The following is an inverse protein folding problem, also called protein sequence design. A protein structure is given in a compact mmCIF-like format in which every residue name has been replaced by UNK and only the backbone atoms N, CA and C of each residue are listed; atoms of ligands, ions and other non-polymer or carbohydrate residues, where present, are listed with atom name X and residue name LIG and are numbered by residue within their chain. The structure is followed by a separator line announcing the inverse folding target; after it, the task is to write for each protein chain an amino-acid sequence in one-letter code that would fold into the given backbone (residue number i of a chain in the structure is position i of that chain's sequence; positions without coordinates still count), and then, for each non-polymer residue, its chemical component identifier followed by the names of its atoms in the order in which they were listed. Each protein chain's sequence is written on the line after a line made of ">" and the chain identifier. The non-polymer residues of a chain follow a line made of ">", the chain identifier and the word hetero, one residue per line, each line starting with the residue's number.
data_IF_106377260005
#
_entry.id   IF_106377260005
#
_cell.length_a   1.000
_cell.length_b   1.000
_cell.length_c   1.000
_cell.angle_alpha   90.00
_cell.angle_beta   90.00
_cell.angle_gamma   90.00
#
_symmetry.space_group_name_H-M   'P 1'
#
loop_
_entity.id
_entity.type
_entity.pdbx_description
1 polymer ?
#
# COMPACT_ATOMS: atom_id res chain seq x y z
N UNK A 1 14.93 -8.35 13.76
CA UNK A 1 15.67 -7.11 13.07
C UNK A 1 14.47 -5.84 13.54
N UNK A 2 15.25 -4.69 14.11
CA UNK A 2 14.71 -3.15 14.19
C UNK A 2 13.74 -3.30 12.31
N UNK A 3 13.27 -2.23 12.64
CA UNK A 3 12.22 -1.50 11.70
C UNK A 3 13.53 -0.86 10.61
N UNK A 4 14.31 -0.13 10.91
CA UNK A 4 15.24 0.12 9.94
C UNK A 4 16.12 -0.74 9.21
N UNK A 5 16.48 -2.01 9.83
CA UNK A 5 17.49 -2.96 9.21
C UNK A 5 16.79 -4.14 8.15
N UNK A 6 15.68 -3.77 8.62
CA UNK A 6 14.24 -4.74 7.78
C UNK A 6 14.04 -4.08 6.62
N UNK A 7 14.06 -2.71 6.62
CA UNK A 7 13.77 -1.78 5.96
C UNK A 7 14.49 -1.55 4.61
N UNK A 8 15.43 -1.62 5.11
CA UNK A 8 17.14 -1.85 4.16
C UNK A 8 17.08 -2.64 2.93
N UNK A 9 16.81 -3.88 3.20
CA UNK A 9 16.02 -4.75 2.41
C UNK A 9 15.33 -4.67 1.42
N UNK A 10 13.83 -4.36 1.92
CA UNK A 10 13.25 -3.92 0.67
C UNK A 10 13.31 -2.65 0.03
N UNK A 11 14.24 -1.82 0.91
CA UNK A 11 14.57 -0.47 -0.02
C UNK A 11 15.56 -1.09 -1.42
N UNK A 12 16.27 -1.55 -1.11
CA UNK A 12 17.28 -2.07 -2.24
C UNK A 12 16.99 -2.67 -3.06
N UNK A 13 15.74 -3.74 -2.65
CA UNK A 13 14.96 -4.94 -3.78
C UNK A 13 14.53 -3.21 -5.05
N UNK A 14 13.70 -2.32 -4.04
CA UNK A 14 12.98 -1.20 -5.16
C UNK A 14 14.16 -0.22 -5.86
N UNK A 15 15.32 -0.32 -5.18
CA UNK A 15 16.28 0.31 -6.10
C UNK A 15 16.74 -0.49 -6.90
N UNK A 16 16.53 -1.57 -7.09
CA UNK A 16 17.40 -2.40 -8.37
C UNK A 16 16.06 -2.12 -9.42
N UNK A 17 14.89 -2.38 -8.96
CA UNK A 17 14.04 -3.13 -9.72
C UNK A 17 13.90 -1.00 -10.63
N UNK A 18 14.17 0.45 -9.56
CA UNK A 18 14.33 2.09 -9.73
C UNK A 18 14.46 2.13 -11.37
N UNK A 19 15.17 1.54 -11.93
CA UNK A 19 16.31 1.57 -13.31
C UNK A 19 15.07 0.84 -14.32
N UNK A 20 14.49 0.08 -14.25
CA UNK A 20 13.10 -0.12 -15.21
C UNK A 20 11.88 0.38 -14.78
N UNK A 21 11.52 1.13 -13.63
CA UNK A 21 10.87 1.73 -13.83
C UNK A 21 11.10 3.25 -14.35
N UNK A 22 11.73 3.71 -14.28
CA UNK A 22 12.35 5.07 -15.15
C UNK A 22 12.04 4.53 -16.45
N UNK A 23 12.42 3.55 -17.19
CA UNK A 23 12.62 3.40 -18.20
C UNK A 23 11.07 3.41 -18.84
N UNK A 24 10.48 2.53 -17.78
CA UNK A 24 8.81 2.86 -17.94
C UNK A 24 8.38 3.73 -18.40
N UNK A 25 8.87 4.64 -17.32
CA UNK A 25 7.83 5.89 -17.29
C UNK A 25 8.76 6.82 -18.17
N UNK A 26 9.57 7.16 -18.76
CA UNK A 26 10.42 7.97 -19.48
C UNK A 26 9.25 7.57 -21.09
N UNK A 27 9.09 6.10 -21.06
CA UNK A 27 8.40 5.98 -22.36
C UNK A 27 6.47 6.18 -22.00
N UNK A 28 5.98 6.90 -21.30
CA UNK A 28 4.86 7.27 -20.77
C UNK A 28 4.12 6.41 -20.32
N UNK A 29 4.37 5.24 -19.69
CA UNK A 29 3.68 4.13 -19.20
C UNK A 29 3.46 3.83 -17.64
N UNK A 30 2.06 3.98 -17.54
CA UNK A 30 1.38 3.98 -16.08
C UNK A 30 1.78 2.41 -15.82
N UNK A 31 2.38 2.53 -14.68
CA UNK A 31 2.49 1.34 -13.47
C UNK A 31 2.21 1.15 -12.51
N UNK A 32 1.61 -0.05 -12.23
CA UNK A 32 0.75 -0.17 -11.02
C UNK A 32 1.83 -1.51 -10.29
N UNK A 33 2.01 -1.17 -9.31
CA UNK A 33 2.85 -1.79 -8.28
C UNK A 33 1.79 -2.21 -7.21
N UNK A 34 2.14 -3.53 -6.95
CA UNK A 34 1.24 -4.59 -5.54
C UNK A 34 2.21 -4.18 -4.24
N UNK A 35 2.04 -3.02 -3.88
CA UNK A 35 3.23 -2.32 -2.51
C UNK A 35 4.09 -1.52 -3.04
N UNK A 36 4.54 -0.71 -2.55
CA UNK A 36 6.19 -0.04 -2.57
C UNK A 36 6.43 0.27 -1.10
N UNK A 37 6.92 1.56 -1.42
CA UNK A 37 7.70 2.53 -0.04
C UNK A 37 6.56 2.62 0.92
N UNK A 38 4.87 2.85 0.40
CA UNK A 38 4.13 2.92 1.89
C UNK A 38 4.06 1.75 2.29
N UNK A 39 4.40 0.52 1.83
CA UNK A 39 4.07 -0.64 2.75
C UNK A 39 5.33 -0.77 3.51
N UNK A 40 6.40 -0.65 3.42
CA UNK A 40 7.29 -0.26 3.73
C UNK A 40 7.39 0.47 5.32
N UNK A 41 7.04 1.80 5.19
CA UNK A 41 6.18 2.55 6.23
C UNK A 41 5.18 1.70 6.88
N UNK A 42 3.77 1.15 6.45
CA UNK A 42 3.13 0.56 7.57
C UNK A 42 3.49 -0.96 8.53
N UNK A 43 4.70 -1.40 7.79
CA UNK A 43 5.05 -2.61 8.32
C UNK A 43 6.05 -2.64 9.68
N UNK A 44 6.89 -1.44 9.29
CA UNK A 44 7.91 -1.34 9.82
C UNK A 44 7.71 -0.50 10.87
N UNK A 45 6.81 0.34 10.72
CA UNK A 45 6.18 1.64 11.32
C UNK A 45 5.17 0.54 12.91
N UNK A 46 4.68 -0.32 12.52
CA UNK A 46 3.93 -1.13 13.36
C UNK A 46 4.69 -1.87 14.52
N UNK A 47 5.83 -2.31 14.50
CA UNK A 47 6.92 -2.20 15.42
C UNK A 47 7.78 -1.29 16.40
N UNK A 48 7.07 0.08 15.96
CA UNK A 48 7.39 1.28 16.62
C UNK A 48 6.28 1.48 17.53
N UNK A 49 5.64 1.67 18.65
CA UNK A 49 5.23 2.07 20.02
C UNK A 49 4.78 3.04 19.88
N UNK A 50 6.02 4.13 20.09
CA UNK A 50 5.56 5.59 20.47
C UNK A 50 5.63 6.42 18.61
N UNK A 51 4.84 7.24 18.65
CA UNK A 51 4.44 8.20 17.65
C UNK A 51 5.53 8.89 17.00
N UNK A 52 6.02 9.80 18.15
CA UNK A 52 7.27 10.36 18.05
C UNK A 52 8.34 10.02 17.14
N UNK A 53 8.44 8.51 17.20
CA UNK A 53 9.38 7.75 16.66
C UNK A 53 9.43 6.92 15.67
N UNK A 54 7.96 6.69 15.21
CA UNK A 54 7.32 6.27 14.58
C UNK A 54 7.47 7.98 12.92
N UNK A 55 6.56 9.15 13.06
CA UNK A 55 7.63 9.86 12.47
C UNK A 55 9.06 10.48 12.24
N UNK A 56 9.73 9.87 13.43
CA UNK A 56 11.35 9.53 12.91
C UNK A 56 12.07 8.78 11.86
N UNK A 57 11.01 7.69 11.95
CA UNK A 57 11.05 6.59 11.12
C UNK A 57 10.51 6.61 9.44
N UNK A 58 9.53 7.29 9.68
CA UNK A 58 9.02 7.47 8.05
C UNK A 58 9.88 9.07 7.49
N UNK A 59 10.43 9.95 8.14
CA UNK A 59 11.19 10.36 7.71
C UNK A 59 12.84 9.92 7.46
N UNK A 60 13.22 9.15 7.81
CA UNK A 60 14.64 8.18 7.29
C UNK A 60 13.92 7.67 6.02
N UNK A 61 13.11 6.90 6.54
CA UNK A 61 12.65 6.28 5.30
C UNK A 61 12.28 6.91 3.97
N UNK A 62 11.79 7.76 3.71
CA UNK A 62 11.80 8.59 2.64
C UNK A 62 12.94 9.64 2.42
N UNK A 63 13.98 9.61 3.22
CA UNK A 63 15.02 10.58 2.62
C UNK A 63 15.88 8.99 2.13
N UNK A 64 15.72 7.62 2.94
CA UNK A 64 16.47 6.44 2.33
C UNK A 64 16.12 6.42 0.64
N UNK A 65 15.00 6.25 0.65
CA UNK A 65 14.26 5.55 -0.58
C UNK A 65 14.03 6.43 -1.88
N UNK A 66 13.65 7.46 -1.41
CA UNK A 66 13.60 8.74 -2.33
C UNK A 66 14.92 9.96 -2.19
N UNK A 67 15.47 9.98 -1.59
CA UNK A 67 16.39 10.65 -1.58
C UNK A 67 17.83 9.99 -1.79
N UNK A 68 18.18 9.24 -1.14
CA UNK A 68 19.51 8.67 -1.05
C UNK A 68 19.02 7.71 -2.56
N UNK A 69 18.14 6.61 -2.49
CA UNK A 69 18.14 5.52 -3.74
C UNK A 69 17.79 6.22 -4.71
N UNK A 70 17.05 7.38 -5.02
CA UNK A 70 16.10 7.66 -5.24
C UNK A 70 14.88 7.10 -6.73
N UNK A 71 14.14 6.13 -5.89
CA UNK A 71 13.17 5.41 -6.22
C UNK A 71 12.05 6.60 -6.35
N UNK A 72 11.18 6.33 -7.99
CA UNK A 72 10.32 6.99 -8.70
C UNK A 72 9.18 7.11 -7.77
N UNK A 73 8.95 8.68 -7.11
CA UNK A 73 7.50 8.82 -6.09
C UNK A 73 6.62 8.26 -7.08
N UNK A 74 5.63 7.65 -5.98
CA UNK A 74 4.12 7.17 -6.44
C UNK A 74 3.40 8.55 -6.60
N UNK A 75 2.93 8.53 -7.62
CA UNK A 75 1.60 9.84 -8.28
C UNK A 75 0.92 9.68 -7.21
N UNK A 76 -0.30 7.91 -6.28
CA UNK A 76 -0.87 8.05 -5.63
C UNK A 76 -0.62 6.48 -4.77
N UNK A 77 -0.48 6.49 -3.54
CA UNK A 77 -1.02 5.25 -3.16
C UNK A 77 -2.38 4.97 -2.41
N UNK A 78 -3.05 3.63 -2.65
CA UNK A 78 -4.49 3.57 -2.47
C UNK A 78 -3.95 2.18 -1.20
N UNK A 79 -4.41 2.48 -0.08
CA UNK A 79 -4.51 1.29 1.14
C UNK A 79 -5.97 1.08 0.70
N UNK A 80 -6.40 -0.52 0.64
CA UNK A 80 -7.32 -1.27 0.49
C UNK A 80 -7.59 -1.44 2.46
N UNK A 81 -8.72 -0.87 2.55
CA UNK A 81 -8.93 -1.20 4.74
C UNK A 81 -10.03 -2.32 4.42
N UNK A 82 -9.61 -3.27 5.38
CA UNK A 82 -10.46 -3.92 5.89
C UNK A 82 -10.05 -3.65 7.41
N UNK A 83 -11.03 -4.07 8.16
CA UNK A 83 -10.95 -3.95 10.04
C UNK A 83 -10.30 -5.06 10.16
N UNK A 84 -9.48 -5.39 11.54
CA UNK A 84 -8.42 -6.04 11.39
C UNK A 84 -9.10 -7.44 11.97
N UNK A 85 -10.51 -7.51 12.71
CA UNK A 85 -11.33 -8.03 13.39
C UNK A 85 -11.75 -8.86 12.09
N UNK A 86 -12.57 -8.47 11.41
CA UNK A 86 -12.98 -9.14 9.84
C UNK A 86 -11.48 -9.39 8.95
N UNK A 87 -10.49 -9.10 8.50
CA UNK A 87 -9.01 -9.76 8.23
C UNK A 87 -8.98 -10.86 8.85
N UNK A 88 -8.48 -10.85 9.90
CA UNK A 88 -8.49 -11.86 10.75
C UNK A 88 -9.39 -13.77 10.51
N UNK A 89 -10.71 -13.35 10.38
CA UNK A 89 -11.92 -13.72 9.98
C UNK A 89 -11.50 -14.46 8.65
N UNK A 90 -11.06 -13.57 7.80
CA UNK A 90 -10.78 -14.06 6.15
C UNK A 90 -9.51 -15.23 6.38
N UNK A 91 -8.57 -14.43 6.93
CA UNK A 91 -7.57 -15.12 6.77
C UNK A 91 -7.84 -16.84 7.26
N UNK A 92 -8.47 -16.44 8.15
CA UNK A 92 -8.72 -17.77 9.09
C UNK A 92 -9.41 -18.97 7.88
N UNK A 93 -10.09 -18.17 7.32
CA UNK A 93 -11.38 -18.82 6.45
C UNK A 93 -10.22 -19.86 5.42
N UNK A 94 -9.72 -18.49 4.74
CA UNK A 94 -8.48 -18.79 3.67
C UNK A 94 -7.63 -20.53 4.45
N UNK A 95 -6.91 -20.01 5.25
CA UNK A 95 -5.93 -20.80 5.83
C UNK A 95 -6.64 -22.48 5.67
N UNK A 96 -7.84 -22.35 5.90
CA UNK A 96 -8.76 -24.17 6.05
C UNK A 96 -9.40 -23.95 4.69
N UNK A 97 -9.20 -23.13 3.94
CA UNK A 97 -9.76 -23.61 2.33
C UNK A 97 -8.31 -24.27 1.75
N UNK A 98 -7.39 -23.47 1.52
CA UNK A 98 -6.43 -23.85 0.76
C UNK A 98 -5.09 -24.90 2.04
N UNK A 99 -6.05 -25.22 2.68
CA UNK A 99 -4.94 -26.31 3.55
C UNK A 99 -3.51 -25.85 4.25
N UNK A 100 -3.48 -24.31 4.51
CA UNK A 100 -2.07 -23.77 4.41
C UNK A 100 -1.92 -23.18 5.91
N UNK A 101 -1.03 -23.42 6.13
CA UNK A 101 -0.15 -22.63 7.29
C UNK A 101 -0.52 -20.98 7.20
N UNK A 102 -0.77 -20.12 8.32
CA UNK A 102 -0.40 -18.95 8.44
C UNK A 102 0.75 -18.45 8.47
N UNK A 103 1.41 -17.63 8.09
CA UNK A 103 2.59 -16.91 8.48
C UNK A 103 2.17 -16.56 9.47
N UNK A 104 3.89 -15.75 10.06
CA UNK A 104 3.86 -15.47 11.45
C UNK A 104 3.99 -13.64 11.55
N UNK A 105 3.06 -13.25 10.35
CA UNK A 105 2.61 -12.04 10.90
C UNK A 105 1.03 -11.91 10.87
N UNK A 106 0.50 -13.57 10.23
CA UNK A 106 -1.12 -13.82 9.98
C UNK A 106 -1.42 -14.33 11.66
N UNK A 107 -0.57 -14.91 12.56
CA UNK A 107 -0.52 -15.53 14.07
C UNK A 107 -0.69 -14.54 15.16
N UNK A 108 -0.20 -13.18 14.87
CA UNK A 108 0.04 -12.36 15.94
C UNK A 108 -1.44 -11.12 15.29
N UNK A 109 -2.62 -11.48 16.21
CA UNK A 109 -3.86 -10.46 16.42
C UNK A 109 -3.64 -8.78 16.49
N UNK A 110 -2.70 -8.61 17.63
CA UNK A 110 -2.24 -7.89 18.22
C UNK A 110 -1.31 -7.37 16.92
N UNK A 111 -0.23 -7.78 16.07
CA UNK A 111 0.34 -7.19 15.31
C UNK A 111 -0.54 -7.10 14.01
N UNK A 112 -1.87 -7.36 13.92
CA UNK A 112 -2.77 -6.92 12.81
C UNK A 112 -3.31 -5.80 13.17
N UNK A 113 -3.68 -5.66 14.15
CA UNK A 113 -4.11 -4.65 14.78
C UNK A 113 -3.46 -3.26 15.03
N UNK A 114 -2.28 -3.40 15.22
CA UNK A 114 -1.29 -1.98 15.37
C UNK A 114 -0.80 -1.89 14.06
N UNK A 115 -0.43 -3.16 12.71
CA UNK A 115 -0.58 -2.57 11.69
C UNK A 115 -1.50 -1.54 10.79
N UNK A 116 -2.84 -2.23 11.15
CA UNK A 116 -4.48 -1.18 10.89
C UNK A 116 -3.64 0.36 11.16
N UNK A 117 -3.81 0.45 12.44
CA UNK A 117 -3.46 1.65 13.02
C UNK A 117 -2.72 2.17 12.53
N UNK A 118 -1.65 1.67 12.10
CA UNK A 118 -0.19 2.29 11.65
C UNK A 118 -0.81 2.99 10.00
N UNK A 119 -1.38 1.97 9.01
CA UNK A 119 -1.69 2.37 8.17
C UNK A 119 -2.80 3.18 7.82
N UNK A 120 -3.93 3.55 8.74
CA UNK A 120 -4.50 4.58 9.19
C UNK A 120 -4.16 5.88 9.48
N UNK A 121 -3.29 6.13 10.32
CA UNK A 121 -1.52 6.45 10.76
C UNK A 121 -1.65 7.57 9.33
N UNK A 122 -0.54 6.66 8.24
CA UNK A 122 -0.56 6.93 7.17
C UNK A 122 -1.27 7.62 6.05
N UNK A 123 -2.39 6.85 6.20
CA UNK A 123 -3.19 7.61 5.21
C UNK A 123 -3.68 9.18 5.78
N UNK A 124 -3.72 9.42 6.98
CA UNK A 124 -3.73 10.97 7.12
C UNK A 124 -2.62 11.83 7.03
N UNK A 125 -1.28 11.12 7.58
CA UNK A 125 0.04 11.74 7.46
C UNK A 125 0.84 12.10 5.73
N UNK A 126 0.20 10.78 4.65
CA UNK A 126 0.80 11.03 3.73
C UNK A 126 0.01 11.50 2.68
N UNK A 127 0.47 12.86 2.06
CA UNK A 127 -0.73 13.88 1.04
C UNK A 127 -0.86 13.19 0.02
N UNK A 128 -0.09 12.23 -0.42
CA UNK A 128 -0.78 11.48 -1.82
C UNK A 128 -1.08 10.02 -1.84
N UNK A 129 -1.53 9.36 -0.16
CA UNK A 129 -1.90 8.19 0.08
C UNK A 129 -3.62 8.30 0.48
N UNK A 130 -4.13 7.13 0.27
CA UNK A 130 -5.31 7.37 0.29
C UNK A 130 -6.20 5.81 0.51
N UNK A 131 -6.80 5.72 1.72
CA UNK A 131 -7.91 5.08 2.20
C UNK A 131 -8.95 5.08 1.23
N UNK A 132 -9.64 3.25 1.28
CA UNK A 132 -10.38 2.89 0.61
C UNK A 132 -10.92 1.99 1.15
N UNK A 133 -11.67 2.26 1.56
CA UNK A 133 -12.73 0.94 2.71
C UNK A 133 -13.42 -0.20 1.80
N UNK A 134 -12.59 -1.49 2.14
CA UNK A 134 -13.46 -2.29 1.60
C UNK A 134 -14.76 -3.17 2.19
N UNK A 135 -15.00 -2.48 3.16
CA UNK A 135 -16.07 -2.92 3.97
C UNK A 135 -17.44 -1.47 4.60
N UNK A 136 -18.19 -1.86 4.24
CA UNK A 136 -19.61 -1.31 4.34
C UNK A 136 -20.92 -1.53 5.04
N UNK A 137 -21.20 -1.21 6.68
CA UNK A 137 -21.92 -1.89 7.05
C UNK A 137 -22.31 -2.94 7.42
N UNK A 138 -20.64 -3.52 7.82
CA UNK A 138 -20.21 -4.78 8.25
C UNK A 138 -20.74 -5.79 7.30
N UNK A 139 -20.22 -5.43 5.92
CA UNK A 139 -20.70 -5.96 5.33
C UNK A 139 -19.15 -6.23 4.40
N UNK A 140 -18.16 -7.24 3.98
CA UNK A 140 -17.13 -7.17 2.95
C UNK A 140 -17.73 -6.65 1.42
N UNK A 141 -17.19 -5.91 0.88
CA UNK A 141 -17.44 -5.37 -0.86
C UNK A 141 -16.96 -5.94 -1.40
N UNK A 142 -18.21 -6.36 -3.04
CA UNK A 142 -17.60 -7.18 -3.93
C UNK A 142 -16.21 -6.52 -4.44
N UNK A 143 -15.20 -7.39 -5.26
CA UNK A 143 -14.26 -6.68 -6.25
C UNK A 143 -14.95 -5.24 -7.07
N UNK A 144 -15.77 -5.60 -7.92
CA UNK A 144 -16.93 -4.96 -8.47
C UNK A 144 -17.18 -3.41 -8.06
N UNK A 145 -17.27 -3.70 -6.73
CA UNK A 145 -17.75 -2.41 -6.30
C UNK A 145 -16.00 -1.36 -5.07
N UNK A 146 -15.18 -2.37 -4.69
CA UNK A 146 -13.93 -1.72 -4.72
C UNK A 146 -13.55 -1.08 -5.64
N UNK A 147 -13.28 -1.70 -7.19
CA UNK A 147 -12.89 -1.11 -7.91
C UNK A 147 -13.65 0.13 -8.82
N UNK A 148 -14.90 0.16 -8.34
CA UNK A 148 -15.15 1.37 -8.48
C UNK A 148 -14.61 2.44 -8.02
N UNK A 149 -14.97 1.97 -6.59
CA UNK A 149 -14.15 3.29 -5.49
C UNK A 149 -12.60 3.71 -5.86
N UNK A 150 -12.14 2.36 -6.48
CA UNK A 150 -10.43 2.81 -7.04
C UNK A 150 -10.30 3.45 -8.02
N UNK A 151 -11.62 3.31 -9.27
CA UNK A 151 -11.60 3.82 -9.99
C UNK A 151 -11.98 5.46 -9.91
N UNK A 152 -12.45 6.20 -9.66
CA UNK A 152 -12.67 7.46 -9.18
C UNK A 152 -11.56 7.79 -8.52
N UNK A 153 -10.31 7.33 -7.88
CA UNK A 153 -9.87 7.95 -7.44
C UNK A 153 -8.61 7.79 -8.80
N UNK A 154 -8.29 6.81 -9.45
CA UNK A 154 -6.84 6.65 -10.42
C UNK A 154 -7.29 7.28 -11.94
N UNK A 155 -8.49 7.36 -12.17
CA UNK A 155 -9.42 7.41 -13.79
C UNK A 155 -8.36 9.04 -14.37
N UNK A 156 -8.05 10.39 -13.48
CA UNK A 156 -7.56 11.11 -13.31
C UNK A 156 -6.13 11.14 -13.96
N UNK A 157 -5.32 10.35 -13.30
CA UNK A 157 -4.00 9.65 -13.34
C UNK A 157 -4.23 9.17 -14.54
N UNK A 158 -4.87 7.72 -14.36
CA UNK A 158 -5.08 7.09 -15.99
C UNK A 158 -5.50 7.56 -16.70
N UNK A 159 -6.03 8.14 -17.11
CA UNK A 159 -6.89 9.40 -18.13
C UNK A 159 -6.43 10.38 -19.06
N UNK A 160 -5.18 11.15 -17.82
CA UNK A 160 -4.42 12.70 -18.17
C UNK A 160 -4.37 12.59 -19.83
N UNK A 161 -3.76 12.10 -20.43
CA UNK A 161 -3.13 12.33 -21.86
C UNK A 161 -4.55 11.52 -22.95
N UNK A 162 -5.23 11.01 -22.15
CA UNK A 162 -6.39 9.99 -23.18
C UNK A 162 -7.30 10.92 -23.63
N UNK A 163 -7.60 11.27 -25.28
CA UNK A 163 -8.56 12.40 -25.84
C UNK A 163 -9.67 11.82 -25.19
N UNK A 164 -10.49 12.56 -24.64
CA UNK A 164 -12.19 12.59 -24.34
C UNK A 164 -13.21 12.11 -25.42
N UNK A 165 -12.69 11.93 -26.61
CA UNK A 165 -13.22 11.19 -27.62
C UNK A 165 -13.53 9.51 -27.88
N UNK A 166 -12.38 8.81 -27.17
CA UNK A 166 -11.94 7.77 -27.15
C UNK A 166 -12.63 6.71 -26.17
N UNK A 167 -13.20 7.86 -24.83
CA UNK A 167 -13.82 7.32 -23.93
C UNK A 167 -15.17 6.84 -23.73
N UNK A 168 -16.02 7.06 -25.00
CA UNK A 168 -17.28 6.53 -25.77
C UNK A 168 -17.03 5.48 -25.55
N UNK A 169 -16.58 4.31 -25.74
CA UNK A 169 -16.68 3.15 -26.28
C UNK A 169 -16.05 2.32 -25.37
N UNK A 170 -15.65 2.58 -23.86
CA UNK A 170 -15.84 1.69 -22.60
C UNK A 170 -17.18 1.64 -21.78
N UNK A 171 -18.07 1.32 -22.29
CA UNK A 171 -19.65 1.38 -21.86
C UNK A 171 -19.99 -0.16 -21.56
#
# INVERSE_FOLDING_TARGET
>A
LNAEAASIFYAIDRFDASFKLRELLEKGKIILSNRYVTSNAGHQGAKIDDYDDRIKFYRWLDNLEYGTYNVPKADLNIILHIPADMAMELIDARSVKENRKKDIHEQDPEHLKRAEEVYLEIAELFPNTRLVECVENGRLLSPSEVHTKVWELVRRIALKDVEPTLIRNFK
#
